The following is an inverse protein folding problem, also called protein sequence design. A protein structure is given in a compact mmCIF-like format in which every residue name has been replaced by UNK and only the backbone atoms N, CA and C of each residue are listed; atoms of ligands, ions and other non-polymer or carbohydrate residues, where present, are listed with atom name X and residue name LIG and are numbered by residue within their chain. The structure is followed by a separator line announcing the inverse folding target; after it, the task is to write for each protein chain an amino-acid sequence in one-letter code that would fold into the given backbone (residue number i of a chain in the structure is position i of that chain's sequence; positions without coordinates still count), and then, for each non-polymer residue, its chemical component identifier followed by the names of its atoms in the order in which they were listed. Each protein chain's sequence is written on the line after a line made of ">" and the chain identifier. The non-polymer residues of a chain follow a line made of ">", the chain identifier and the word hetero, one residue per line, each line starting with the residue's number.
data_IF_837683924569
#
_entry.id   IF_837683924569
#
_cell.length_a   1.000
_cell.length_b   1.000
_cell.length_c   1.000
_cell.angle_alpha   90.00
_cell.angle_beta   90.00
_cell.angle_gamma   90.00
#
_symmetry.space_group_name_H-M   'P 1'
#
loop_
_entity.id
_entity.type
_entity.pdbx_description
1 polymer ?
#
# COMPACT_ATOMS: atom_id res chain seq x y z
N UNK A 1 -29.62 2.58 21.81
CA UNK A 1 -30.20 3.38 20.62
C UNK A 1 -29.19 4.93 20.34
N UNK A 2 -29.15 5.23 21.76
CA UNK A 2 -28.68 6.60 22.10
C UNK A 2 -27.19 6.71 21.44
N UNK A 3 -26.21 5.36 22.02
CA UNK A 3 -25.07 5.65 21.69
C UNK A 3 -24.53 4.95 19.94
N UNK A 4 -25.36 4.49 19.38
CA UNK A 4 -25.05 4.35 17.41
C UNK A 4 -25.45 5.84 17.42
N UNK A 5 -26.77 6.61 17.81
CA UNK A 5 -26.56 8.10 16.95
C UNK A 5 -25.34 9.29 16.97
N UNK A 6 -24.89 8.43 19.06
CA UNK A 6 -23.84 9.45 19.08
C UNK A 6 -22.36 9.20 18.35
N UNK A 7 -22.25 7.63 17.93
CA UNK A 7 -21.35 7.57 16.85
C UNK A 7 -21.54 7.96 15.44
N UNK A 8 -22.52 7.87 15.44
CA UNK A 8 -22.87 8.04 13.49
C UNK A 8 -22.48 10.17 13.91
N UNK A 9 -23.04 10.47 14.70
CA UNK A 9 -23.14 12.24 14.75
C UNK A 9 -21.73 12.52 15.03
N UNK A 10 -20.80 11.92 15.90
CA UNK A 10 -19.46 12.32 15.85
C UNK A 10 -18.33 11.99 14.51
N UNK A 11 -18.71 10.75 14.04
CA UNK A 11 -18.45 10.18 12.75
C UNK A 11 -18.60 11.44 11.75
N UNK A 12 -20.01 11.56 11.23
CA UNK A 12 -20.63 12.20 10.23
C UNK A 12 -20.37 14.14 10.23
N UNK A 13 -20.20 14.35 11.48
CA UNK A 13 -20.35 15.79 11.88
C UNK A 13 -19.52 17.08 11.16
N UNK A 14 -17.94 16.07 11.30
CA UNK A 14 -16.94 16.86 10.96
C UNK A 14 -17.23 17.10 9.74
N UNK A 15 -17.45 15.79 8.88
CA UNK A 15 -17.52 16.16 7.41
C UNK A 15 -18.59 16.59 6.67
N UNK A 16 -19.90 17.10 7.38
CA UNK A 16 -21.12 18.01 6.90
C UNK A 16 -20.42 19.50 7.34
N UNK A 17 -19.92 19.28 8.51
CA UNK A 17 -19.26 21.13 8.62
C UNK A 17 -18.11 21.78 7.57
N UNK A 18 -17.26 20.55 7.12
CA UNK A 18 -16.12 20.86 6.71
C UNK A 18 -17.17 20.74 4.70
N UNK A 19 -18.08 20.36 4.33
CA UNK A 19 -19.10 20.20 3.77
C UNK A 19 -19.52 21.76 3.12
N UNK A 20 -19.91 22.10 4.51
CA UNK A 20 -20.74 23.61 4.86
C UNK A 20 -19.84 24.68 4.70
N UNK A 21 -18.77 24.62 5.31
CA UNK A 21 -17.57 25.57 5.13
C UNK A 21 -17.40 25.97 3.38
N UNK A 22 -17.21 24.81 2.74
CA UNK A 22 -16.57 24.72 1.82
C UNK A 22 -17.35 25.55 0.49
N UNK A 23 -18.80 25.17 0.53
CA UNK A 23 -19.56 25.42 -0.20
C UNK A 23 -20.47 26.53 0.08
N UNK A 24 -20.96 27.42 1.61
CA UNK A 24 -21.07 28.25 1.69
C UNK A 24 -19.90 29.13 2.32
N UNK A 25 -20.35 30.40 1.84
CA UNK A 25 -19.27 31.54 2.29
C UNK A 25 -19.76 32.32 2.79
N UNK A 26 -19.85 33.33 4.21
CA UNK A 26 -20.66 34.06 4.47
C UNK A 26 -22.34 34.14 3.91
N UNK A 27 -22.81 32.66 4.81
CA UNK A 27 -24.05 32.52 3.98
C UNK A 27 -24.68 32.18 2.66
N UNK A 28 -24.04 32.47 1.65
CA UNK A 28 -24.05 32.51 0.18
C UNK A 28 -23.39 31.17 -0.25
N UNK A 29 -24.15 30.53 -1.29
CA UNK A 29 -23.60 29.16 -1.97
C UNK A 29 -22.61 29.69 -2.99
N UNK A 30 -21.46 28.94 -2.50
CA UNK A 30 -20.56 29.73 -3.47
C UNK A 30 -19.55 28.67 -3.72
N UNK A 31 -19.00 28.05 -5.29
CA UNK A 31 -18.34 27.13 -5.65
C UNK A 31 -16.64 27.87 -5.60
N UNK A 32 -16.65 29.03 -5.65
CA UNK A 32 -15.47 29.70 -5.89
C UNK A 32 -13.94 29.13 -5.78
N UNK A 33 -14.06 28.06 -4.80
CA UNK A 33 -12.92 27.10 -3.60
C UNK A 33 -12.96 26.60 -4.87
N UNK A 34 -13.78 26.09 -5.27
CA UNK A 34 -13.30 24.77 -6.60
C UNK A 34 -12.62 25.37 -7.54
N UNK A 35 -13.43 26.65 -8.16
CA UNK A 35 -12.76 27.07 -9.49
C UNK A 35 -11.70 27.66 -9.27
N UNK A 36 -11.00 28.05 -8.07
CA UNK A 36 -10.30 28.71 -7.56
C UNK A 36 -8.89 27.45 -7.52
N UNK A 37 -9.07 26.19 -6.81
CA UNK A 37 -8.44 25.13 -6.94
C UNK A 37 -7.93 24.52 -8.19
N UNK A 38 -8.95 24.70 -8.91
CA UNK A 38 -8.45 24.47 -10.66
C UNK A 38 -7.78 25.01 -11.31
N UNK A 39 -7.15 26.35 -11.04
CA UNK A 39 -6.28 27.49 -11.32
C UNK A 39 -5.08 27.44 -10.96
N UNK A 40 -4.59 26.64 -9.94
CA UNK A 40 -3.84 26.51 -9.50
C UNK A 40 -2.79 25.58 -9.05
N UNK A 41 -1.76 25.74 -10.63
CA UNK A 41 -1.02 24.49 -10.92
C UNK A 41 -0.39 23.60 -10.52
N UNK A 42 -0.19 23.83 -9.16
CA UNK A 42 0.41 23.18 -8.21
C UNK A 42 -0.68 22.43 -7.45
N UNK A 43 -1.84 22.34 -7.18
CA UNK A 43 -2.91 21.58 -7.15
C UNK A 43 -3.35 20.60 -8.34
N UNK A 44 -3.29 20.81 -9.59
CA UNK A 44 -3.07 19.90 -10.81
C UNK A 44 -1.92 19.00 -10.71
N UNK A 45 -1.01 19.44 -10.61
CA UNK A 45 0.39 18.88 -10.52
C UNK A 45 0.31 17.49 -9.39
N UNK A 46 -0.20 18.06 -8.11
CA UNK A 46 -0.27 16.72 -7.21
C UNK A 46 -1.29 15.98 -7.38
N UNK A 47 -2.63 16.78 -8.19
CA UNK A 47 -3.84 15.53 -8.50
C UNK A 47 -2.83 14.30 -10.09
N UNK A 48 -2.40 14.82 -10.57
CA UNK A 48 -1.72 13.98 -11.32
C UNK A 48 -0.62 13.19 -10.81
N UNK A 49 0.45 13.28 -10.11
CA UNK A 49 1.39 12.98 -9.73
C UNK A 49 0.31 11.74 -8.57
N UNK A 50 -0.50 12.23 -7.91
CA UNK A 50 -1.34 11.05 -7.09
C UNK A 50 -1.98 10.10 -7.87
N UNK A 51 -2.73 10.48 -8.85
CA UNK A 51 -2.85 8.93 -9.80
C UNK A 51 -2.01 8.62 -10.53
N UNK A 52 -1.10 8.47 -10.38
CA UNK A 52 -0.12 8.27 -11.11
C UNK A 52 1.14 7.50 -10.14
N UNK A 53 1.06 7.94 -8.75
CA UNK A 53 1.59 7.05 -8.42
C UNK A 53 0.77 6.04 -7.43
N UNK A 54 -0.56 5.85 -7.30
CA UNK A 54 -1.53 5.31 -6.34
C UNK A 54 -1.88 3.90 -7.60
N UNK A 55 -1.61 4.78 -9.14
CA UNK A 55 -1.74 3.61 -10.06
C UNK A 55 -1.29 2.61 -10.05
N UNK A 56 0.59 3.18 -10.08
CA UNK A 56 1.80 2.50 -9.92
C UNK A 56 2.14 1.74 -8.88
N UNK A 57 1.60 2.02 -7.90
CA UNK A 57 1.74 1.09 -6.42
C UNK A 57 0.62 0.06 -6.50
N UNK A 58 -0.83 0.25 -7.21
CA UNK A 58 -1.57 -0.76 -7.27
C UNK A 58 -1.25 -1.45 -8.27
N UNK A 59 -0.55 -1.29 -9.38
CA UNK A 59 -0.16 -2.62 -10.38
C UNK A 59 1.20 -3.67 -9.89
N UNK A 60 1.83 -2.38 -9.31
CA UNK A 60 3.19 -3.04 -8.81
C UNK A 60 2.72 -4.58 -7.28
N UNK A 61 2.02 -3.59 -6.61
CA UNK A 61 1.46 -4.80 -5.83
C UNK A 61 0.89 -5.71 -6.06
N UNK A 62 -0.04 -5.93 -7.39
CA UNK A 62 -0.59 -6.61 -8.09
C UNK A 62 0.18 -8.01 -8.68
N UNK A 63 1.39 -7.13 -9.47
CA UNK A 63 2.50 -8.07 -9.97
C UNK A 63 3.40 -8.42 -8.85
N UNK A 64 3.30 -8.30 -7.94
CA UNK A 64 4.41 -8.63 -6.61
C UNK A 64 3.14 -9.72 -5.53
N UNK A 65 2.24 -9.54 -5.58
CA UNK A 65 1.44 -10.57 -4.59
C UNK A 65 0.82 -11.80 -5.64
N UNK A 66 0.11 -11.42 -6.65
CA UNK A 66 -0.62 -12.50 -7.29
C UNK A 66 0.07 -14.04 -7.60
N UNK A 67 1.76 -13.68 -8.30
CA UNK A 67 2.54 -14.52 -7.60
C UNK A 67 2.97 -15.28 -7.17
N UNK A 68 3.01 -14.78 -6.02
CA UNK A 68 3.99 -15.28 -4.44
C UNK A 68 2.37 -15.73 -3.70
N UNK A 69 1.51 -15.36 -3.99
CA UNK A 69 0.07 -16.02 -3.47
C UNK A 69 -0.25 -17.29 -4.18
N UNK A 70 0.24 -17.12 -5.54
CA UNK A 70 -0.03 -18.57 -6.26
C UNK A 70 1.12 -19.81 -5.93
N UNK A 71 2.30 -19.12 -6.00
CA UNK A 71 3.02 -20.13 -5.78
C UNK A 71 3.10 -20.62 -3.61
N UNK A 72 2.98 -19.69 -3.26
CA UNK A 72 2.19 -20.58 -2.23
C UNK A 72 1.08 -21.34 -1.29
N UNK A 73 0.38 -20.98 -2.53
CA UNK A 73 -1.00 -21.99 -2.16
C UNK A 73 -1.54 -23.04 -3.50
N UNK A 74 -0.39 -23.17 -4.66
CA UNK A 74 -0.45 -24.14 -5.93
C UNK A 74 0.66 -24.72 -5.93
N UNK A 75 1.83 -24.30 -5.39
CA UNK A 75 3.33 -25.38 -5.58
C UNK A 75 3.47 -25.53 -3.69
N UNK A 76 4.43 -26.98 -4.38
CA UNK A 76 4.84 -27.98 -3.23
C UNK A 76 5.75 -26.58 -2.74
N UNK A 77 5.96 -25.30 -2.16
CA UNK A 77 6.97 -24.88 -1.67
C UNK A 77 7.53 -24.79 -0.50
N UNK A 78 8.56 -25.05 -0.15
CA UNK A 78 9.44 -25.16 1.28
C UNK A 78 8.87 -24.16 2.54
N UNK A 79 8.33 -24.79 3.51
CA UNK A 79 7.71 -23.83 4.89
C UNK A 79 6.12 -22.78 4.24
N UNK A 80 5.51 -23.01 3.12
CA UNK A 80 4.57 -22.11 2.25
C UNK A 80 3.84 -21.71 3.66
N UNK A 81 3.51 -22.32 4.90
CA UNK A 81 2.91 -21.59 5.83
C UNK A 81 3.13 -20.59 6.32
N UNK A 82 4.55 -20.72 6.71
CA UNK A 82 5.64 -20.02 7.48
C UNK A 82 5.93 -18.93 6.52
N UNK A 83 5.79 -18.53 5.25
CA UNK A 83 6.15 -17.49 4.55
C UNK A 83 4.53 -16.53 4.06
N UNK A 84 3.74 -17.46 4.18
CA UNK A 84 2.41 -16.76 4.31
C UNK A 84 2.46 -15.71 5.40
N UNK A 85 2.64 -16.13 6.70
CA UNK A 85 2.35 -15.61 7.60
C UNK A 85 3.75 -13.99 7.49
N UNK A 86 4.75 -14.72 7.38
CA UNK A 86 5.82 -13.75 7.58
C UNK A 86 5.68 -12.63 6.62
N UNK A 87 5.40 -12.63 5.05
CA UNK A 87 4.94 -11.85 3.97
C UNK A 87 3.84 -11.01 4.21
N UNK A 88 3.24 -11.63 5.56
CA UNK A 88 1.88 -10.57 5.67
C UNK A 88 2.13 -9.58 6.91
N UNK A 89 3.50 -10.07 7.54
CA UNK A 89 4.15 -9.20 8.76
C UNK A 89 4.09 -7.11 8.28
N UNK A 90 4.55 -7.21 7.28
CA UNK A 90 4.95 -5.51 6.80
C UNK A 90 3.01 -5.03 6.81
N UNK A 91 2.00 -5.60 7.19
CA UNK A 91 0.98 -4.89 6.83
C UNK A 91 0.71 -4.16 8.57
N UNK A 92 1.08 -5.01 9.52
CA UNK A 92 1.45 -4.71 10.66
C UNK A 92 2.57 -3.20 10.87
N UNK A 93 2.71 -2.67 10.19
CA UNK A 93 3.96 -1.81 10.33
C UNK A 93 3.27 -0.46 9.69
N UNK A 94 2.89 0.41 10.12
CA UNK A 94 2.50 1.61 9.35
C UNK A 94 3.85 1.89 8.33
N UNK A 95 3.33 2.75 6.75
CA UNK A 95 4.29 2.86 5.71
C UNK A 95 4.96 3.83 6.43
N UNK A 96 4.32 4.97 6.81
CA UNK A 96 5.69 6.09 7.49
C UNK A 96 6.85 5.48 8.27
N UNK A 97 6.25 4.70 8.89
CA UNK A 97 7.69 4.14 9.47
C UNK A 97 8.73 3.64 8.85
N UNK A 98 8.37 2.89 7.73
CA UNK A 98 9.17 2.06 7.09
C UNK A 98 9.80 3.15 6.43
N UNK A 99 8.85 4.75 5.44
CA UNK A 99 9.85 5.17 4.98
C UNK A 99 11.27 5.70 5.92
N UNK A 100 10.49 6.08 7.33
CA UNK A 100 11.83 6.85 8.00
C UNK A 100 12.66 5.49 8.00
N UNK A 101 12.64 4.07 7.73
CA UNK A 101 13.36 2.85 7.76
C UNK A 101 14.75 3.32 6.71
N UNK A 102 13.96 3.00 5.31
CA UNK A 102 13.95 3.09 4.46
C UNK A 102 15.45 4.47 4.18
N UNK A 103 14.74 5.94 4.32
CA UNK A 103 15.66 6.67 4.92
C UNK A 103 16.84 6.90 5.18
N UNK A 104 17.14 6.10 6.65
CA UNK A 104 17.66 5.54 7.51
C UNK A 104 19.11 4.53 6.72
N UNK A 105 18.08 3.95 5.65
CA UNK A 105 19.09 2.90 5.08
C UNK A 105 20.01 3.15 3.88
N UNK A 106 18.84 4.20 3.19
CA UNK A 106 19.09 4.07 1.80
C UNK A 106 19.07 5.87 1.32
N UNK A 107 19.01 6.60 2.37
CA UNK A 107 19.78 7.86 1.85
C UNK A 107 20.59 8.57 1.11
N UNK A 108 20.57 9.03 -0.13
CA UNK A 108 21.97 9.58 -0.91
C UNK A 108 23.24 9.82 -0.44
N UNK A 109 23.23 10.44 0.90
CA UNK A 109 24.30 10.93 1.89
C UNK A 109 24.75 10.40 2.51
N UNK A 110 23.46 9.83 3.79
CA UNK A 110 23.52 8.75 4.93
C UNK A 110 23.28 7.38 5.24
N UNK A 111 22.75 7.21 3.97
CA UNK A 111 22.30 5.87 3.53
C UNK A 111 23.23 4.87 4.31
N UNK A 112 23.01 4.00 5.15
CA UNK A 112 23.78 2.70 5.99
C UNK A 112 24.14 1.89 4.66
N UNK A 113 23.27 1.66 3.54
CA UNK A 113 23.63 0.82 2.60
C UNK A 113 24.30 1.03 1.69
N UNK A 114 24.50 2.94 1.05
CA UNK A 114 25.46 2.98 0.41
C UNK A 114 26.86 3.08 1.13
N UNK A 115 26.56 4.21 2.29
CA UNK A 115 27.92 3.92 3.06
C UNK A 115 29.37 2.27 3.38
N UNK A 116 28.26 1.28 3.30
CA UNK A 116 28.38 -0.55 2.89
C UNK A 116 29.33 -0.21 1.70
N UNK A 117 28.23 0.40 0.49
CA UNK A 117 28.57 0.23 -0.72
C UNK A 117 29.34 0.78 -1.30
N UNK A 118 29.97 2.03 -0.44
CA UNK A 118 31.09 2.86 -1.02
C UNK A 118 30.83 3.70 -1.88
N UNK A 119 29.53 4.35 -2.16
CA UNK A 119 29.23 5.77 -2.65
C UNK A 119 27.56 6.11 -3.04
N UNK A 120 27.03 6.61 -3.24
CA UNK A 120 25.81 7.06 -3.08
C UNK A 120 24.57 6.22 -4.64
N UNK A 121 24.77 5.25 -4.11
CA UNK A 121 24.46 3.78 -5.44
C UNK A 121 22.70 3.94 -4.85
N UNK A 122 22.02 4.28 -3.86
CA UNK A 122 20.95 4.35 -4.29
C UNK A 122 20.41 5.43 -3.37
N UNK A 123 19.05 6.00 -3.92
CA UNK A 123 18.20 6.99 -3.86
C UNK A 123 17.06 7.26 -3.21
N UNK A 124 16.37 7.06 -2.09
CA UNK A 124 15.17 7.11 -1.69
C UNK A 124 14.13 7.56 -2.02
N UNK A 125 15.01 9.27 -2.35
CA UNK A 125 13.82 10.49 -2.33
C UNK A 125 13.61 10.59 -4.29
N UNK A 126 13.18 10.20 -4.41
CA UNK A 126 12.09 9.52 -5.86
C UNK A 126 11.13 9.27 -6.18
N UNK A 127 10.40 9.40 -6.77
CA UNK A 127 9.20 9.02 -7.36
C UNK A 127 9.06 7.46 -6.99
N UNK A 128 10.40 6.73 -7.64
CA UNK A 128 10.54 5.19 -7.52
C UNK A 128 10.65 5.03 -6.22
N UNK A 129 11.47 5.49 -5.51
CA UNK A 129 11.42 5.69 -4.04
C UNK A 129 9.89 5.30 -3.09
N UNK A 130 9.64 6.18 -3.74
CA UNK A 130 8.00 6.38 -2.96
C UNK A 130 7.22 5.34 -3.29
N UNK A 131 7.17 4.95 -4.41
CA UNK A 131 6.53 3.92 -4.91
C UNK A 131 7.18 2.54 -4.47
N UNK A 132 7.65 2.59 -4.21
CA UNK A 132 8.60 1.28 -3.87
C UNK A 132 8.35 0.98 -2.24
N UNK A 133 8.66 2.11 -1.43
CA UNK A 133 7.82 1.54 0.13
C UNK A 133 6.90 1.47 0.34
N UNK A 134 5.74 2.12 -0.06
CA UNK A 134 4.22 1.95 -0.32
C UNK A 134 3.94 0.44 -1.03
N UNK A 135 4.33 0.17 -1.66
CA UNK A 135 4.14 -1.18 -2.27
C UNK A 135 4.50 -2.37 -1.09
N UNK A 136 5.91 -2.20 -1.02
CA UNK A 136 6.66 -2.81 0.41
C UNK A 136 5.38 -3.31 1.35
N UNK A 137 4.66 -2.42 1.41
CA UNK A 137 3.58 -2.63 2.55
C UNK A 137 2.51 -3.01 2.12
N UNK A 138 1.61 -2.41 1.03
CA UNK A 138 0.41 -2.38 0.47
C UNK A 138 0.00 -3.54 -0.46
N UNK A 139 1.08 -3.91 -0.71
CA UNK A 139 1.01 -5.20 -1.64
C UNK A 139 0.26 -6.48 -0.58
N UNK A 140 0.49 -6.74 0.56
CA UNK A 140 -0.45 -7.56 1.41
C UNK A 140 -1.42 -7.44 1.63
N UNK A 141 -2.61 -6.49 1.11
CA UNK A 141 -3.63 -6.76 0.97
C UNK A 141 -3.88 -6.78 -0.33
N UNK A 142 -3.45 -7.56 -1.30
CA UNK A 142 -3.61 -7.54 -2.44
C UNK A 142 -3.22 -9.63 -1.85
N UNK A 143 -2.31 -9.86 -1.78
CA UNK A 143 -1.47 -10.87 -0.90
C UNK A 143 -2.78 -11.64 -0.49
N UNK A 144 -3.04 -11.16 0.84
CA UNK A 144 -3.98 -11.94 1.94
C UNK A 144 -5.13 -11.88 0.98
N UNK A 145 -6.31 -11.41 0.36
CA UNK A 145 -7.25 -11.57 -0.51
C UNK A 145 -7.19 -12.66 -1.27
N UNK A 146 -5.88 -12.29 -2.05
CA UNK A 146 -5.56 -13.59 -3.10
C UNK A 146 -5.34 -15.13 -2.41
N UNK A 147 -4.52 -15.15 -1.28
CA UNK A 147 -4.17 -15.90 -0.55
C UNK A 147 -5.77 -16.60 -0.07
N UNK A 148 -6.95 -16.19 0.52
CA UNK A 148 -7.77 -16.34 1.15
C UNK A 148 -9.15 -16.72 -0.42
N UNK A 149 -8.87 -16.10 -1.37
CA UNK A 149 -9.52 -16.99 -2.78
C UNK A 149 -8.74 -18.41 -3.19
N UNK A 150 -7.76 -18.28 -3.31
CA UNK A 150 -7.18 -19.21 -3.57
C UNK A 150 -7.51 -20.65 -2.52
N UNK A 151 -7.18 -20.44 -0.89
CA UNK A 151 -7.45 -21.66 -0.35
C UNK A 151 -9.01 -22.02 -0.27
N UNK A 152 -10.05 -21.09 -0.61
CA UNK A 152 -11.18 -21.18 -0.92
C UNK A 152 -11.87 -22.28 -1.98
N UNK A 153 -11.28 -22.04 -2.80
CA UNK A 153 -11.12 -22.53 -3.92
C UNK A 153 -11.38 -23.65 -4.21
N UNK A 154 -12.01 -24.38 -5.19
CA UNK A 154 -12.54 -25.60 -5.23
C UNK A 154 -11.30 -26.01 -6.54
N UNK A 155 -10.26 -26.99 -6.39
CA UNK A 155 -9.25 -27.12 -6.97
C UNK A 155 -9.92 -27.86 -8.66
N UNK A 156 -10.97 -28.66 -8.91
CA UNK A 156 -11.82 -29.62 -9.44
C UNK A 156 -11.47 -28.96 -10.94
N UNK A 157 -12.32 -27.75 -11.16
CA UNK A 157 -11.67 -27.21 -12.78
C UNK A 157 -10.34 -26.79 -12.91
N UNK A 158 -9.30 -26.82 -11.91
CA UNK A 158 -7.81 -26.66 -12.16
C UNK A 158 -7.41 -28.16 -12.44
N UNK A 159 -7.71 -29.23 -11.94
CA UNK A 159 -7.30 -30.50 -12.00
C UNK A 159 -7.97 -31.08 -13.47
N UNK A 160 -9.51 -31.04 -13.87
CA UNK A 160 -9.98 -31.26 -15.20
C UNK A 160 -8.87 -30.53 -16.54
N UNK A 161 -8.49 -29.18 -16.06
CA UNK A 161 -7.95 -28.67 -17.25
C UNK A 161 -6.43 -29.06 -17.31
N UNK A 162 -6.13 -29.82 -16.00
CA UNK A 162 -4.37 -30.68 -15.94
C UNK A 162 -4.71 -31.76 -16.53
N UNK A 163 -5.91 -32.55 -16.66
CA UNK A 163 -6.34 -33.72 -17.22
C UNK A 163 -6.31 -33.82 -18.85
N UNK A 164 -6.61 -32.55 -19.01
CA UNK A 164 -7.11 -32.23 -20.41
C UNK A 164 -5.64 -31.66 -21.08
N UNK A 165 -4.60 -32.14 -20.62
CA UNK A 165 -3.34 -31.52 -21.07
C UNK A 165 -2.60 -30.08 -20.78
N UNK A 166 -3.52 -29.19 -20.08
CA UNK A 166 -3.17 -27.53 -19.68
C UNK A 166 -1.55 -27.60 -18.81
N UNK A 167 -0.95 -26.85 -19.31
CA UNK A 167 0.10 -26.78 -18.30
C UNK A 167 -0.60 -25.72 -17.02
N UNK A 168 0.65 -25.75 -16.21
CA UNK A 168 0.23 -24.80 -14.54
C UNK A 168 0.12 -23.55 -15.11
N UNK A 169 0.64 -23.15 -16.00
CA UNK A 169 0.51 -21.43 -16.32
C UNK A 169 -0.89 -21.14 -17.41
N UNK A 170 -0.85 -21.99 -18.01
CA UNK A 170 -2.50 -22.11 -19.01
C UNK A 170 -3.52 -22.52 -18.09
N UNK A 171 -3.51 -23.47 -17.00
CA UNK A 171 -4.26 -23.24 -15.81
C UNK A 171 -4.66 -22.24 -14.99
N UNK A 172 -3.46 -21.53 -15.06
CA UNK A 172 -3.69 -20.28 -14.10
C UNK A 172 -4.02 -19.18 -14.20
N UNK A 173 -3.85 -19.04 -15.84
CA UNK A 173 -4.36 -18.04 -16.85
C UNK A 173 -5.57 -17.87 -17.41
N UNK A 174 -6.18 -19.11 -17.89
CA UNK A 174 -7.64 -19.52 -18.04
C UNK A 174 -8.35 -19.96 -17.06
N UNK A 175 -8.04 -20.56 -16.09
CA UNK A 175 -9.08 -21.09 -15.11
C UNK A 175 -8.99 -20.50 -14.07
N UNK A 176 -7.45 -20.43 -13.42
CA UNK A 176 -7.33 -19.94 -11.81
C UNK A 176 -7.83 -18.13 -11.97
N UNK A 177 -7.18 -17.42 -12.79
CA UNK A 177 -7.26 -16.31 -12.74
C UNK A 177 -8.35 -15.35 -13.15
N UNK A 178 -9.33 -15.94 -13.83
CA UNK A 178 -10.86 -15.76 -14.37
C UNK A 178 -11.71 -15.69 -12.75
N UNK A 179 -11.54 -16.74 -12.00
CA UNK A 179 -11.95 -16.83 -11.00
C UNK A 179 -11.92 -16.12 -10.14
N UNK A 180 -10.19 -15.98 -9.52
CA UNK A 180 -9.89 -15.39 -8.13
C UNK A 180 -9.89 -13.47 -8.82
N UNK A 181 -10.51 -13.18 -10.20
CA UNK A 181 -10.47 -11.83 -10.92
C UNK A 181 -11.19 -10.80 -10.06
N UNK A 182 -12.20 -11.34 -9.80
CA UNK A 182 -12.92 -10.34 -8.33
C UNK A 182 -12.50 -9.89 -7.05
N UNK A 183 -11.60 -10.85 -6.64
CA UNK A 183 -11.29 -10.70 -5.58
C UNK A 183 -9.63 -9.92 -5.93
N UNK A 184 -9.35 -10.10 -6.71
CA UNK A 184 -8.11 -9.21 -7.33
C UNK A 184 -8.74 -7.46 -7.49
N UNK A 185 -9.19 -7.52 -8.17
CA UNK A 185 -10.34 -5.58 -8.34
C UNK A 185 -10.48 -5.33 -6.75
N UNK A 186 -10.99 -6.20 -5.93
CA UNK A 186 -11.12 -5.72 -4.32
C UNK A 186 -9.80 -5.48 -3.62
N UNK A 187 -8.99 -6.30 -3.87
CA UNK A 187 -7.43 -6.30 -3.38
C UNK A 187 -6.88 -4.96 -3.93
N UNK A 188 -6.79 -4.75 -5.15
CA UNK A 188 -6.41 -3.39 -6.01
C UNK A 188 -6.82 -2.04 -5.43
N UNK A 189 -7.99 -2.04 -5.27
CA UNK A 189 -8.63 -1.08 -4.89
C UNK A 189 -8.73 -0.77 -3.07
N UNK A 190 -8.45 -1.56 -2.42
CA UNK A 190 -8.03 -1.50 -1.04
C UNK A 190 -6.58 -0.73 -1.17
N UNK A 191 -6.04 -1.19 -1.98
CA UNK A 191 -4.33 -0.78 -2.48
C UNK A 191 -4.35 0.62 -2.59
N UNK A 192 -4.67 1.46 -3.65
CA UNK A 192 -5.21 2.27 -3.94
C UNK A 192 -6.10 3.03 -2.74
N UNK A 193 -7.38 2.79 -2.30
CA UNK A 193 -7.85 3.30 -1.23
C UNK A 193 -6.77 3.85 -0.11
N UNK A 194 -5.87 2.86 -0.19
CA UNK A 194 -4.60 3.27 1.32
C UNK A 194 -3.85 4.16 0.33
N UNK A 195 -3.28 3.87 -0.63
CA UNK A 195 -1.93 4.75 -1.46
C UNK A 195 -2.61 6.29 -1.71
N UNK A 196 -4.03 6.53 -2.24
CA UNK A 196 -4.35 7.90 -2.20
C UNK A 196 -4.97 8.86 -1.05
N UNK A 197 -5.09 8.17 0.41
CA UNK A 197 -5.26 8.11 1.14
C UNK A 197 -3.55 8.65 2.25
N UNK A 198 -2.61 8.28 1.60
CA UNK A 198 -1.37 8.40 2.19
C UNK A 198 -0.27 9.73 2.29
N UNK A 199 0.10 9.80 3.79
CA UNK A 199 0.60 11.07 3.72
C UNK A 199 1.86 11.11 4.41
N UNK A 200 2.29 9.88 5.37
CA UNK A 200 3.51 9.82 5.76
C UNK A 200 4.94 9.38 4.84
N UNK A 201 4.23 8.77 3.79
CA UNK A 201 5.63 8.50 2.78
C UNK A 201 5.61 9.13 1.73
N UNK A 202 4.86 9.66 0.72
CA UNK A 202 4.71 11.00 0.12
C UNK A 202 5.49 12.13 1.21
N UNK A 203 4.97 12.76 2.02
CA UNK A 203 6.24 13.63 2.88
C UNK A 203 7.32 13.33 3.36
N UNK A 204 7.82 12.19 3.46
CA UNK A 204 9.18 12.23 3.94
C UNK A 204 9.88 11.49 3.16
N UNK A 205 9.34 11.20 1.63
CA UNK A 205 10.19 10.95 0.29
C UNK A 205 9.90 11.65 -0.82
N UNK A 206 8.54 11.86 -0.96
CA UNK A 206 8.10 12.21 -1.93
C UNK A 206 8.46 13.79 -1.90
N UNK A 207 8.26 14.93 -0.57
CA UNK A 207 8.78 15.91 -0.49
C UNK A 207 9.92 16.27 -1.23
N UNK A 208 11.17 15.45 -0.56
CA UNK A 208 12.76 16.29 -0.84
C UNK A 208 12.53 15.76 -2.07
N UNK A 209 11.67 14.94 -3.48
CA UNK A 209 12.26 14.55 -4.27
C UNK A 209 11.32 15.72 -5.34
N UNK A 210 10.65 16.58 -4.81
CA UNK A 210 9.44 17.40 -5.31
C UNK A 210 8.43 17.08 -5.66
N UNK A 211 8.28 15.59 -5.34
CA UNK A 211 6.83 14.77 -5.82
C UNK A 211 5.54 15.06 -4.80
N UNK A 212 4.98 16.43 -5.10
CA UNK A 212 3.23 16.46 -3.99
C UNK A 212 2.43 15.39 -4.60
N UNK A 213 2.00 15.33 -3.46
CA UNK A 213 0.72 14.27 -3.95
C UNK A 213 -0.62 15.65 -2.95
N UNK A 214 -2.11 15.07 -3.34
CA UNK A 214 -2.83 15.64 -3.21
C UNK A 214 -2.97 15.75 -1.59
N UNK A 215 -2.35 14.71 -1.04
CA UNK A 215 -2.51 15.00 0.52
C UNK A 215 -1.43 15.58 1.11
N UNK A 216 -0.31 15.81 0.79
CA UNK A 216 0.98 16.68 0.87
C UNK A 216 0.39 18.33 0.71
N UNK A 217 -0.38 18.82 -0.29
CA UNK A 217 -0.75 19.78 -0.58
C UNK A 217 -1.76 20.81 0.69
N UNK A 218 -2.58 19.53 0.84
CA UNK A 218 -3.67 19.92 1.67
C UNK A 218 -3.21 20.28 2.82
N UNK A 219 -1.66 19.64 3.34
CA UNK A 219 -0.76 20.19 4.61
C UNK A 219 -0.30 21.43 4.38
N UNK A 220 0.41 21.37 3.13
CA UNK A 220 0.99 23.00 2.54
C UNK A 220 0.12 23.74 2.41
N UNK A 221 -1.32 23.94 2.10
CA UNK A 221 -2.47 24.42 2.54
C UNK A 221 -2.48 24.63 4.08
N UNK A 222 -2.79 23.76 4.96
CA UNK A 222 -3.05 23.68 6.87
C UNK A 222 -1.81 24.92 7.19
N UNK A 223 -0.59 24.70 7.00
CA UNK A 223 0.27 25.26 7.41
C UNK A 223 0.39 26.45 7.16
N UNK A 224 0.21 27.01 6.20
CA UNK A 224 -0.16 28.79 5.48
C UNK A 224 -0.86 29.38 6.73
N UNK A 225 -2.05 28.67 7.39
CA UNK A 225 -2.62 29.26 8.06
C UNK A 225 -3.32 30.33 8.37
N UNK A 226 -3.54 30.78 6.92
CA UNK A 226 -4.87 31.99 6.20
C UNK A 226 -5.97 31.44 6.42
N UNK A 227 -7.22 31.87 6.53
CA UNK A 227 -8.42 31.34 6.48
C UNK A 227 -8.61 30.78 4.76
N UNK A 228 -8.25 31.47 3.72
CA UNK A 228 -8.32 31.06 2.57
C UNK A 228 -8.01 29.96 2.38
N UNK A 229 -6.24 29.39 2.88
CA UNK A 229 -5.93 28.20 2.85
C UNK A 229 -6.53 27.29 3.05
N UNK A 230 -7.07 27.65 4.58
CA UNK A 230 -7.61 26.48 5.34
C UNK A 230 -8.96 25.94 4.50
N UNK A 231 -9.60 27.01 3.85
CA UNK A 231 -10.59 26.54 2.74
C UNK A 231 -9.89 25.87 1.69
N UNK A 232 -8.91 26.20 0.69
CA UNK A 232 -8.87 25.50 -0.20
C UNK A 232 -8.02 24.16 0.50
N UNK A 233 -7.74 23.57 1.89
CA UNK A 233 -7.42 22.47 2.32
C UNK A 233 -8.99 21.79 2.44
N UNK A 234 -9.48 22.23 3.18
CA UNK A 234 -10.98 21.68 3.39
C UNK A 234 -11.60 21.17 1.58
N UNK A 235 -11.17 21.78 0.95
CA UNK A 235 -12.22 22.18 -0.69
C UNK A 235 -11.38 20.56 -0.82
N UNK A 236 -9.97 20.77 -0.94
CA UNK A 236 -9.21 18.96 -2.02
C UNK A 236 -9.40 17.76 -0.65
N UNK A 237 -9.17 17.84 0.71
CA UNK A 237 -10.10 17.24 1.64
C UNK A 237 -11.44 16.32 1.27
N UNK A 238 -12.48 17.51 1.01
CA UNK A 238 -14.03 16.94 0.65
C UNK A 238 -13.89 16.52 -1.13
N UNK A 239 -12.85 16.81 -1.93
CA UNK A 239 -12.60 15.95 -3.21
C UNK A 239 -12.02 15.00 -3.19
N UNK A 240 -11.22 14.45 -2.52
CA UNK A 240 -10.56 13.21 -2.10
C UNK A 240 -10.97 12.10 -1.49
N UNK A 241 -12.28 12.81 -0.25
CA UNK A 241 -13.62 12.21 0.49
C UNK A 241 -14.35 11.54 -0.87
N UNK A 242 -14.87 12.28 -1.53
CA UNK A 242 -15.67 11.79 -3.04
C UNK A 242 -15.79 11.12 -3.71
N UNK A 243 -13.72 10.88 -3.99
CA UNK A 243 -12.96 10.02 -5.15
C UNK A 243 -13.12 8.60 -4.34
N UNK A 244 -12.90 9.05 -2.99
CA UNK A 244 -12.66 7.29 -2.58
C UNK A 244 -14.39 6.88 -2.29
N UNK A 245 -15.67 7.88 -1.65
CA UNK A 245 -16.78 7.12 -1.76
C UNK A 245 -17.10 6.90 -3.34
N UNK A 246 -17.09 6.92 -4.43
CA UNK A 246 -16.88 6.59 -5.69
C UNK A 246 -16.65 5.57 -6.10
N UNK A 247 -15.18 5.67 -5.69
CA UNK A 247 -14.43 4.23 -5.79
C UNK A 247 -15.02 3.46 -5.06
N UNK A 248 -15.14 3.51 -3.59
CA UNK A 248 -16.00 2.41 -2.92
C UNK A 248 -17.42 1.63 -3.25
N UNK A 249 -18.68 2.74 -3.85
CA UNK A 249 -19.09 2.18 -4.55
C UNK A 249 -19.32 1.75 -5.87
N UNK A 250 -18.29 2.18 -6.53
CA UNK A 250 -18.21 1.36 -8.03
C UNK A 250 -17.81 0.33 -7.48
N UNK A 251 -16.79 -0.34 -6.50
CA UNK A 251 -16.43 -1.75 -6.49
C UNK A 251 -17.74 -2.66 -5.44
N UNK A 252 -18.69 -2.03 -4.75
CA UNK A 252 -19.46 -2.45 -4.39
C UNK A 252 -20.46 -3.15 -5.65
N UNK A 253 -20.75 -2.20 -6.88
CA UNK A 253 -21.53 -2.77 -7.27
C UNK A 253 -20.71 -3.66 -8.42
N UNK A 254 -19.60 -3.37 -8.70
CA UNK A 254 -18.76 -4.58 -9.28
C UNK A 254 -18.77 -5.66 -8.75
N UNK A 255 -18.70 -6.05 -7.31
CA UNK A 255 -18.52 -6.74 -6.65
C UNK A 255 -19.77 -7.96 -6.66
N UNK A 256 -21.05 -7.06 -6.40
CA UNK A 256 -22.45 -7.55 -6.16
C UNK A 256 -23.24 -8.84 -7.68
N UNK A 257 -22.44 -8.42 -9.05
CA UNK A 257 -22.82 -8.99 -9.82
C UNK A 257 -22.30 -10.23 -10.58
N UNK A 258 -20.41 -10.35 -9.59
CA UNK A 258 -20.15 -11.60 -9.47
C UNK A 258 -20.22 -12.70 -8.71
N UNK A 259 -20.97 -12.72 -7.80
CA UNK A 259 -21.13 -13.70 -6.36
C UNK A 259 -21.38 -14.99 -7.29
N UNK A 260 -20.56 -15.86 -7.91
CA UNK A 260 -19.97 -17.05 -8.69
C UNK A 260 -19.71 -17.87 -7.02
N UNK A 261 -20.87 -18.09 -6.52
CA UNK A 261 -21.09 -19.17 -5.65
C UNK A 261 -19.66 -20.57 -6.29
N UNK A 262 -18.68 -20.85 -5.80
CA UNK A 262 -18.27 -21.87 -5.87
C UNK A 262 -18.88 -23.00 -4.73
N UNK A 263 -20.23 -22.81 -4.37
CA UNK A 263 -20.60 -24.13 -3.31
C UNK A 263 -19.66 -25.14 -3.74
N UNK A 264 -18.62 -25.30 -3.71
CA UNK A 264 -18.20 -26.95 -3.45
C UNK A 264 -17.79 -27.65 -2.16
N UNK A 265 -18.45 -28.77 -1.84
CA UNK A 265 -19.21 -29.49 -0.63
C UNK A 265 -17.42 -29.44 -0.17
N UNK A 266 -17.33 -29.40 1.32
CA UNK A 266 -16.63 -30.51 2.76
C UNK A 266 -15.59 -30.91 2.36
N UNK A 267 -14.23 -30.57 1.74
CA UNK A 267 -13.07 -30.79 1.55
C UNK A 267 -12.33 -30.14 0.39
N UNK A 268 -12.19 -28.77 0.42
CA UNK A 268 -11.36 -28.05 -0.62
C UNK A 268 -9.54 -28.72 -0.54
N UNK A 269 -9.48 -29.58 -1.05
CA UNK A 269 -7.61 -30.24 -1.13
C UNK A 269 -7.14 -29.87 -2.02
N UNK A 270 -6.34 -28.12 -1.67
CA UNK A 270 -5.57 -27.54 -2.78
C UNK A 270 -4.38 -28.57 -3.66
N UNK A 271 -4.82 -28.77 -4.79
CA UNK A 271 -3.79 -29.44 -5.82
C UNK A 271 -2.48 -28.71 -5.82
N UNK A 272 -1.51 -29.41 -5.42
CA UNK A 272 0.01 -28.70 -5.54
C UNK A 272 0.48 -29.34 -7.09
N UNK A 273 1.37 -28.16 -7.60
CA UNK A 273 1.81 -28.59 -8.41
C UNK A 273 3.84 -28.94 -8.15
N UNK A 274 4.72 -29.43 -8.51
CA UNK A 274 6.33 -29.54 -8.44
C UNK A 274 6.59 -28.83 -8.71
N UNK A 275 7.24 -28.16 -8.16
CA UNK A 275 8.45 -27.11 -7.99
C UNK A 275 9.67 -28.17 -8.86
N UNK A 276 10.18 -29.23 -8.11
CA UNK A 276 11.50 -30.14 -8.49
C UNK A 276 12.71 -29.21 -8.23
N UNK A 277 13.21 -29.02 -9.06
CA UNK A 277 14.85 -28.14 -8.79
C UNK A 277 14.31 -26.57 -8.61
N UNK A 278 13.37 -26.20 -8.97
CA UNK A 278 13.03 -24.81 -8.90
C UNK A 278 12.83 -24.26 -7.82
N UNK A 279 12.22 -25.07 -6.72
CA UNK A 279 11.74 -24.94 -5.63
C UNK A 279 13.17 -24.23 -4.79
N UNK A 280 14.28 -24.42 -4.74
CA UNK A 280 15.48 -24.07 -3.87
C UNK A 280 15.40 -22.31 -4.66
N UNK A 281 15.66 -21.98 -6.15
CA UNK A 281 15.55 -20.38 -6.62
C UNK A 281 14.77 -20.03 -6.04
N UNK A 282 13.60 -20.42 -6.12
CA UNK A 282 12.36 -19.65 -5.48
C UNK A 282 11.71 -19.16 -4.40
N UNK A 283 13.04 -20.22 -3.55
CA UNK A 283 12.84 -19.86 -1.93
C UNK A 283 13.67 -18.87 -1.74
N UNK A 284 14.81 -18.63 -2.44
CA UNK A 284 16.16 -17.66 -2.44
C UNK A 284 15.46 -16.42 -2.60
N UNK A 285 14.76 -16.39 -3.69
CA UNK A 285 14.04 -15.24 -4.17
C UNK A 285 12.88 -14.81 -2.93
N UNK A 286 12.31 -15.54 -2.74
CA UNK A 286 11.29 -15.34 -2.04
C UNK A 286 11.85 -14.68 -0.25
N UNK A 287 13.16 -15.45 -0.23
CA UNK A 287 13.57 -14.50 0.79
C UNK A 287 14.45 -13.63 0.94
N UNK A 288 14.69 -13.63 -0.20
CA UNK A 288 15.42 -11.97 -0.21
C UNK A 288 14.45 -10.91 -0.54
N UNK A 289 13.05 -11.40 -1.06
CA UNK A 289 11.81 -10.57 -1.25
C UNK A 289 11.27 -10.04 0.17
N UNK A 290 11.17 -10.89 1.13
CA UNK A 290 11.06 -10.78 2.44
C UNK A 290 12.29 -9.89 3.08
N UNK A 291 13.12 -10.31 3.20
CA UNK A 291 14.22 -9.59 4.08
C UNK A 291 14.06 -8.20 3.33
N UNK A 292 13.83 -8.01 1.67
CA UNK A 292 14.05 -6.26 1.78
C UNK A 292 12.90 -6.18 2.25
N UNK A 293 11.44 -6.03 1.89
CA UNK A 293 10.25 -5.50 2.64
C UNK A 293 10.01 -5.63 4.22
N UNK A 294 10.30 -6.21 4.79
CA UNK A 294 10.36 -6.34 6.21
C UNK A 294 11.55 -6.45 6.80
N UNK A 295 12.67 -7.40 6.67
CA UNK A 295 13.47 -7.32 8.17
C UNK A 295 14.54 -6.25 7.52
N UNK A 296 14.77 -5.57 6.36
CA UNK A 296 15.70 -4.60 6.20
C UNK A 296 14.94 -3.30 6.84
N UNK A 297 14.05 -2.78 6.71
CA UNK A 297 12.84 -1.94 7.26
C UNK A 297 13.16 -2.15 8.81
N UNK A 298 12.77 -3.24 9.30
CA UNK A 298 12.79 -3.16 11.06
C UNK A 298 14.14 -3.47 11.60
N UNK A 299 15.01 -4.08 11.19
CA UNK A 299 16.40 -3.49 10.89
C UNK A 299 16.67 -2.15 11.28
N UNK A 300 16.42 -1.66 10.03
CA UNK A 300 16.86 -0.10 9.78
C UNK A 300 15.74 0.57 10.67
N UNK A 301 14.92 0.42 11.54
CA UNK A 301 13.80 1.06 12.83
C UNK A 301 14.88 1.16 13.99
N UNK A 302 15.37 -0.06 14.16
CA UNK A 302 15.80 -0.35 15.39
C UNK A 302 17.37 0.31 15.57
N UNK A 303 17.73 -0.10 14.56
CA UNK A 303 19.60 0.65 14.00
C UNK A 303 19.51 2.42 14.41
N UNK A 304 18.05 2.76 13.72
CA UNK A 304 18.15 4.20 13.60
C UNK A 304 17.60 4.80 14.90
N UNK A 305 17.16 3.52 16.09
CA UNK A 305 16.60 3.83 17.38
C UNK A 305 17.89 4.34 18.28
N UNK A 306 18.52 3.59 18.02
CA UNK A 306 20.29 2.90 19.01
C UNK A 306 21.42 3.84 18.26
N UNK A 307 21.20 4.35 16.95
CA UNK A 307 22.33 5.38 16.66
C UNK A 307 22.15 6.73 17.24
N UNK A 308 23.72 7.79 17.19
CA UNK A 308 23.88 8.71 17.76
C UNK A 308 23.67 9.66 16.58
N UNK A 309 24.46 9.20 14.99
CA UNK A 309 24.54 9.78 14.27
C UNK A 309 23.97 8.62 13.10
N UNK A 310 23.11 9.53 12.27
CA UNK A 310 22.69 8.66 10.92
C UNK A 310 23.96 8.51 10.09
N UNK A 311 24.65 7.18 9.52
CA UNK A 311 25.50 6.78 8.73
C UNK A 311 26.62 6.47 9.25
N UNK A 312 27.24 6.56 10.55
CA UNK A 312 28.18 6.76 10.85
C UNK A 312 27.87 4.52 11.36
N UNK A 313 28.90 4.05 11.03
CA UNK A 313 28.60 2.51 11.37
C UNK A 313 29.75 2.13 12.30
N UNK A 314 29.75 1.47 13.42
CA UNK A 314 30.52 1.44 14.55
C UNK A 314 29.66 1.43 15.70
N UNK A 315 30.37 0.34 16.84
CA UNK A 315 30.03 -0.39 17.97
C UNK A 315 29.93 1.33 18.45
N UNK A 316 30.80 2.20 18.43
CA UNK A 316 31.02 3.19 19.02
C UNK A 316 29.54 4.13 19.26
N UNK A 317 28.54 3.59 18.02
CA UNK A 317 27.54 4.91 17.42
C UNK A 317 26.58 4.34 18.17
N UNK A 318 26.13 2.84 18.79
CA UNK A 318 25.40 2.35 19.22
C UNK A 318 24.98 2.46 20.84
N UNK A 319 23.85 3.22 21.08
CA UNK A 319 23.73 3.51 22.37
C UNK A 319 21.67 3.46 23.25
N UNK A 320 22.45 3.32 23.97
CA UNK A 320 20.59 3.59 24.69
C UNK A 320 20.35 5.19 24.71
N UNK A 321 21.06 6.13 24.82
CA UNK A 321 21.15 7.25 25.33
C UNK A 321 19.43 8.28 24.25
N UNK A 322 19.37 7.58 23.49
CA UNK A 322 17.70 8.20 22.31
C UNK A 322 16.74 7.79 23.51
N UNK A 323 16.71 6.32 24.02
CA UNK A 323 15.62 6.36 25.05
C UNK A 323 15.79 6.40 26.30
N UNK A 324 16.78 7.26 27.15
CA UNK A 324 16.99 7.88 28.41
C UNK A 324 16.37 9.48 28.07
N UNK A 325 16.61 10.01 26.78
CA UNK A 325 15.92 11.31 26.45
C UNK A 325 14.51 11.60 26.49
N UNK A 326 13.98 10.27 26.40
CA UNK A 326 12.48 10.38 25.66
C UNK A 326 11.71 10.03 26.98
N UNK A 327 12.48 9.10 27.90
CA UNK A 327 11.59 8.33 28.91
C UNK A 327 11.80 9.13 30.44
#
# INVERSE_FOLDING_TARGET
>A
MTATLIVFCLCVYPFINLFLKVVFQNGEFSLKIFTDLLQVKAVHRAFLNTMKVCISITLASLVIAVPLAWLLSRWDFPFAQKFRSWLSLPYAIPPYVGAIAWIYLANPTTGLINHVLGGPVLNIYSLTGLIFVETSFLYTFVFLSTLSSLDRMDSSLEEAARLSGASPLRVFKDVTLPIIRPTLISGALLVFLAAIASFGVPALIGGPARVYLVTTQIYTFMRMGSMGALLKAAGLSFLLMIIAILLLVAAHFASNRKRMQTVGGKTARPSTYELGKLRWPAFIAVCLFGTVVFILPVGGIILSSLSLTQGEVGFANITLANWHRIL
#
